data_IF_808229808445
#
_entry.id   IF_808229808445
#
_cell.length_a   1.000
_cell.length_b   1.000
_cell.length_c   1.000
_cell.angle_alpha   90.00
_cell.angle_beta   90.00
_cell.angle_gamma   90.00
#
_symmetry.space_group_name_H-M   'P 1'
#
loop_
_entity.id
_entity.type
_entity.pdbx_description
1 polymer ?
#
# COMPACT_ATOMS: atom_id res chain seq x y z
N UNK A 1 54.47 -28.83 -41.25
CA UNK A 1 53.26 -28.72 -42.04
C UNK A 1 51.81 -29.54 -41.99
N UNK A 2 50.95 -28.77 -41.31
CA UNK A 2 51.04 -27.06 -41.17
C UNK A 2 49.22 -27.54 -40.23
N UNK A 3 49.19 -27.14 -39.31
CA UNK A 3 47.98 -26.57 -38.73
C UNK A 3 47.64 -25.14 -39.16
N UNK A 4 46.34 -25.02 -39.43
CA UNK A 4 46.23 -24.16 -39.12
C UNK A 4 44.43 -23.91 -39.13
N UNK A 5 43.36 -23.29 -38.07
CA UNK A 5 42.22 -22.94 -38.16
C UNK A 5 42.33 -21.46 -37.53
N UNK A 6 42.10 -20.75 -38.57
CA UNK A 6 41.99 -19.16 -38.40
C UNK A 6 41.16 -18.87 -37.43
N UNK A 7 41.56 -18.32 -36.74
CA UNK A 7 40.73 -17.00 -35.62
C UNK A 7 39.87 -16.76 -36.28
N UNK A 8 38.78 -16.57 -35.44
CA UNK A 8 37.93 -15.05 -35.71
C UNK A 8 37.83 -14.55 -34.22
N UNK A 9 38.91 -13.88 -33.99
CA UNK A 9 39.12 -13.16 -33.19
C UNK A 9 38.35 -11.81 -32.82
N UNK A 10 37.51 -11.29 -31.95
CA UNK A 10 36.88 -9.92 -31.90
C UNK A 10 38.06 -9.51 -31.00
N UNK A 11 39.19 -8.69 -30.93
CA UNK A 11 39.94 -8.31 -30.02
C UNK A 11 39.71 -6.84 -29.97
N UNK A 12 39.63 -6.74 -28.57
CA UNK A 12 39.87 -5.62 -28.20
C UNK A 12 41.13 -6.32 -26.51
N UNK A 13 42.26 -6.55 -26.26
CA UNK A 13 43.08 -6.55 -25.24
C UNK A 13 43.88 -7.38 -24.90
N UNK A 14 43.89 -8.44 -26.48
CA UNK A 14 45.22 -9.64 -26.66
C UNK A 14 45.68 -10.12 -26.13
N UNK A 15 45.54 -10.76 -25.03
CA UNK A 15 45.91 -11.69 -24.20
C UNK A 15 45.20 -12.95 -23.68
N UNK A 16 44.35 -14.41 -24.15
CA UNK A 16 44.04 -15.07 -23.15
C UNK A 16 44.51 -15.27 -21.85
N UNK A 17 44.29 -15.21 -20.33
CA UNK A 17 45.42 -15.13 -19.35
C UNK A 17 44.43 -16.22 -18.97
N UNK A 18 45.46 -17.55 -18.92
CA UNK A 18 44.89 -18.72 -18.02
C UNK A 18 44.35 -18.87 -16.34
N UNK A 19 42.98 -19.17 -16.06
CA UNK A 19 42.88 -18.74 -14.70
C UNK A 19 43.55 -20.42 -13.72
N UNK A 20 44.09 -19.96 -12.65
CA UNK A 20 44.32 -21.27 -11.81
C UNK A 20 43.30 -21.40 -11.04
N UNK A 21 43.01 -22.67 -11.12
CA UNK A 21 42.01 -23.45 -10.40
C UNK A 21 40.43 -22.85 -11.06
N UNK A 22 40.96 -23.56 -12.49
CA UNK A 22 39.89 -23.52 -13.21
C UNK A 22 38.10 -23.67 -12.93
N UNK A 23 37.94 -24.71 -12.44
CA UNK A 23 36.67 -25.04 -11.23
C UNK A 23 36.00 -24.34 -10.95
N UNK A 24 36.90 -23.36 -9.28
CA UNK A 24 36.64 -22.89 -8.29
C UNK A 24 36.63 -21.52 -9.53
N UNK A 25 36.89 -21.04 -9.89
CA UNK A 25 36.83 -19.45 -10.55
C UNK A 25 35.54 -19.86 -11.51
N UNK A 26 34.95 -20.81 -12.41
CA UNK A 26 33.90 -21.13 -13.13
C UNK A 26 32.85 -20.93 -12.10
N UNK A 27 32.90 -21.87 -11.09
CA UNK A 27 31.74 -21.68 -9.52
C UNK A 27 31.39 -20.51 -9.20
N UNK A 28 32.39 -19.76 -9.12
CA UNK A 28 32.26 -18.28 -8.55
C UNK A 28 31.58 -17.65 -9.38
N UNK A 29 32.09 -17.30 -10.34
CA UNK A 29 30.73 -16.60 -11.87
C UNK A 29 29.95 -16.99 -11.80
N UNK A 30 29.31 -18.57 -11.70
CA UNK A 30 27.99 -19.08 -11.13
C UNK A 30 27.41 -18.41 -10.35
N UNK A 31 28.34 -18.78 -8.99
CA UNK A 31 27.66 -18.07 -8.22
C UNK A 31 27.06 -16.27 -7.94
N UNK A 32 28.31 -15.73 -8.75
CA UNK A 32 27.76 -14.29 -9.03
C UNK A 32 26.69 -14.15 -10.41
N UNK A 33 26.48 -14.97 -10.70
CA UNK A 33 25.36 -14.76 -12.07
C UNK A 33 23.91 -15.27 -11.06
N UNK A 34 24.56 -16.19 -10.78
CA UNK A 34 22.70 -16.55 -9.66
C UNK A 34 22.81 -15.51 -8.87
N UNK A 35 23.35 -15.33 -8.09
CA UNK A 35 22.80 -13.56 -7.15
C UNK A 35 22.64 -12.39 -8.14
N UNK A 36 23.28 -12.10 -8.85
CA UNK A 36 22.43 -11.35 -10.00
C UNK A 36 21.11 -11.28 -10.33
N UNK A 37 21.04 -12.70 -11.15
CA UNK A 37 19.44 -12.79 -11.17
C UNK A 37 18.16 -13.03 -10.02
N UNK A 38 18.75 -13.50 -8.75
CA UNK A 38 18.16 -12.75 -7.55
C UNK A 38 17.70 -11.22 -7.30
N UNK A 39 18.63 -10.76 -7.64
CA UNK A 39 18.37 -8.84 -7.75
C UNK A 39 17.56 -8.77 -8.50
N UNK A 40 17.60 -9.45 -9.91
CA UNK A 40 16.53 -8.84 -11.27
C UNK A 40 15.13 -9.38 -10.75
N UNK A 41 15.12 -10.39 -9.76
CA UNK A 41 13.60 -10.92 -9.06
C UNK A 41 13.20 -10.05 -8.27
N UNK A 42 13.86 -9.62 -7.38
CA UNK A 42 13.77 -8.55 -6.38
C UNK A 42 13.03 -7.39 -7.30
N UNK A 43 13.93 -6.83 -7.70
CA UNK A 43 13.40 -5.75 -8.85
C UNK A 43 11.86 -6.01 -9.40
N UNK A 44 11.82 -7.03 -10.06
CA UNK A 44 10.47 -7.26 -10.77
C UNK A 44 9.41 -7.29 -9.41
N UNK A 45 9.79 -7.76 -8.39
CA UNK A 45 8.94 -8.09 -7.40
C UNK A 45 8.65 -6.33 -7.11
N UNK A 46 9.46 -5.63 -6.69
CA UNK A 46 9.30 -4.21 -6.28
C UNK A 46 8.83 -3.68 -7.27
N UNK A 47 8.69 -3.43 -8.57
CA UNK A 47 7.38 -3.19 -9.76
C UNK A 47 6.59 -3.56 -9.60
N UNK A 48 6.01 -4.78 -9.04
CA UNK A 48 4.66 -4.81 -8.98
C UNK A 48 4.10 -4.37 -7.89
N UNK A 49 4.79 -4.48 -6.72
CA UNK A 49 4.25 -3.96 -5.53
C UNK A 49 4.12 -2.38 -5.45
N UNK A 50 4.98 -1.66 -6.34
CA UNK A 50 4.81 -0.24 -6.59
C UNK A 50 3.62 -0.03 -7.53
N UNK A 51 3.21 -0.96 -8.08
CA UNK A 51 2.10 -1.31 -8.89
C UNK A 51 0.67 -1.04 -8.07
N UNK A 52 1.12 -2.36 -7.30
CA UNK A 52 -0.18 -2.38 -6.34
C UNK A 52 0.17 -1.32 -5.42
N UNK A 53 1.08 -0.77 -4.44
CA UNK A 53 0.36 0.36 -3.49
C UNK A 53 -0.10 1.51 -4.54
N UNK A 54 0.27 2.10 -5.71
CA UNK A 54 0.07 3.08 -6.58
C UNK A 54 -2.10 3.14 -6.87
N UNK A 55 -2.10 1.77 -6.99
CA UNK A 55 -3.76 1.37 -7.23
C UNK A 55 -4.43 1.60 -5.77
N UNK A 56 -3.73 1.36 -4.77
CA UNK A 56 -4.39 1.39 -3.62
C UNK A 56 -4.90 2.61 -3.64
N UNK A 57 -3.38 3.31 -3.52
CA UNK A 57 -3.60 4.80 -2.96
C UNK A 57 -4.87 5.27 -3.37
N UNK A 58 -4.67 5.49 -5.25
CA UNK A 58 -6.11 5.74 -5.55
C UNK A 58 -7.51 5.31 -5.17
N UNK A 59 -7.74 4.37 -4.76
CA UNK A 59 -8.87 3.74 -4.90
C UNK A 59 -9.08 4.08 -3.42
N UNK A 60 -8.27 4.39 -2.14
CA UNK A 60 -8.36 4.87 -1.00
C UNK A 60 -8.70 6.11 -1.08
N UNK A 61 -8.30 7.30 -2.19
CA UNK A 61 -8.97 8.71 -2.23
C UNK A 61 -9.85 8.90 -2.39
N UNK A 62 -10.47 7.85 -3.65
CA UNK A 62 -11.71 7.70 -4.47
C UNK A 62 -12.89 7.21 -3.13
N UNK A 63 -12.39 6.24 -2.61
CA UNK A 63 -13.23 5.72 -1.37
C UNK A 63 -13.48 7.13 -0.30
N UNK A 64 -12.20 7.64 0.17
CA UNK A 64 -12.51 8.69 1.16
C UNK A 64 -13.26 9.80 0.36
N UNK A 65 -13.12 10.29 -0.66
CA UNK A 65 -13.96 10.94 -1.02
C UNK A 65 -15.63 10.83 -1.41
N UNK A 66 -15.70 9.74 -1.03
CA UNK A 66 -17.56 9.04 -0.78
C UNK A 66 -17.81 9.02 0.62
N UNK A 67 -16.67 8.55 1.70
CA UNK A 67 -17.15 7.93 2.94
C UNK A 67 -17.06 9.14 3.96
N UNK A 68 -15.98 10.25 3.34
CA UNK A 68 -15.78 11.81 4.19
C UNK A 68 -17.59 12.62 4.04
N UNK A 69 -17.40 12.66 2.77
CA UNK A 69 -18.82 13.87 3.03
C UNK A 69 -20.10 12.76 3.93
N UNK A 70 -20.09 11.38 3.47
CA UNK A 70 -21.39 10.57 3.93
C UNK A 70 -21.15 10.51 5.74
N UNK A 71 -20.06 10.70 6.06
CA UNK A 71 -19.75 10.45 8.09
C UNK A 71 -20.69 11.39 8.31
N UNK A 72 -20.44 13.08 7.79
CA UNK A 72 -20.56 14.30 8.17
C UNK A 72 -21.49 14.48 7.97
N UNK A 73 -22.79 13.96 6.64
CA UNK A 73 -23.78 13.94 6.59
C UNK A 73 -24.77 13.47 7.32
N UNK A 74 -24.56 12.17 7.99
CA UNK A 74 -25.08 11.04 8.39
C UNK A 74 -24.86 11.32 10.32
N UNK A 75 -23.91 12.34 10.61
CA UNK A 75 -23.66 12.99 11.72
C UNK A 75 -24.57 14.00 11.66
N UNK A 76 -25.11 14.83 11.01
CA UNK A 76 -26.53 15.97 10.54
C UNK A 76 -28.03 14.73 10.42
N UNK A 77 -27.75 13.90 10.40
CA UNK A 77 -29.08 12.58 10.15
C UNK A 77 -29.55 12.55 8.86
N UNK A 78 -29.02 13.52 8.09
CA UNK A 78 -29.59 13.56 6.52
C UNK A 78 -29.04 12.50 5.38
N UNK A 79 -28.46 11.79 5.96
CA UNK A 79 -27.98 10.27 5.01
C UNK A 79 -28.06 9.61 5.71
N UNK A 80 -28.80 7.93 4.83
CA UNK A 80 -28.75 6.72 5.91
C UNK A 80 -26.89 6.05 6.26
N UNK A 81 -27.08 5.23 7.40
CA UNK A 81 -25.73 4.56 7.79
C UNK A 81 -25.31 3.51 6.62
N UNK A 82 -25.88 3.10 5.75
CA UNK A 82 -25.84 2.32 4.73
C UNK A 82 -24.70 3.65 3.52
N UNK A 83 -25.08 4.59 3.49
CA UNK A 83 -23.95 5.57 2.81
C UNK A 83 -22.70 5.45 3.22
N UNK A 84 -22.38 5.32 4.41
CA UNK A 84 -21.08 4.93 4.79
C UNK A 84 -20.59 3.69 5.09
N UNK A 85 -21.29 2.79 5.52
CA UNK A 85 -20.66 1.04 5.66
C UNK A 85 -20.58 0.83 4.36
N UNK A 86 -21.35 0.92 3.32
CA UNK A 86 -21.02 0.18 2.31
C UNK A 86 -19.98 0.68 1.52
N UNK A 87 -19.23 1.87 1.32
CA UNK A 87 -18.27 1.93 0.71
C UNK A 87 -17.17 1.28 1.64
N UNK A 88 -17.34 1.62 2.83
CA UNK A 88 -16.21 0.91 3.87
C UNK A 88 -15.72 -0.77 4.05
N UNK A 89 -17.30 -1.13 4.13
CA UNK A 89 -17.12 -2.93 3.50
C UNK A 89 -16.45 -3.07 2.79
N UNK A 90 -16.50 -2.14 0.91
CA UNK A 90 -16.18 -2.99 0.22
C UNK A 90 -14.72 -2.39 -0.08
N UNK A 91 -14.23 -1.36 0.77
CA UNK A 91 -12.77 -1.11 0.75
C UNK A 91 -11.93 -1.91 1.97
N UNK A 92 -12.44 -2.25 2.64
CA UNK A 92 -11.95 -2.94 3.54
C UNK A 92 -11.84 -4.60 3.42
N UNK A 93 -12.79 -4.95 2.85
CA UNK A 93 -12.85 -6.53 2.06
C UNK A 93 -12.06 -6.50 0.90
N UNK A 94 -12.22 -5.58 -0.21
CA UNK A 94 -11.49 -5.66 -1.51
C UNK A 94 -9.99 -5.31 -1.41
N UNK A 95 -9.21 -4.71 -0.30
CA UNK A 95 -7.97 -4.26 0.14
C UNK A 95 -7.49 -5.21 0.88
N UNK A 96 -8.01 -6.51 1.35
CA UNK A 96 -7.63 -7.54 2.19
C UNK A 96 -6.82 -8.50 1.51
N UNK A 97 -5.85 -9.12 2.08
CA UNK A 97 -4.47 -10.08 1.48
C UNK A 97 -5.75 -10.89 0.51
N UNK A 98 -6.74 -11.35 1.23
CA UNK A 98 -7.72 -12.65 0.78
C UNK A 98 -9.02 -12.57 1.12
N UNK A 99 -9.56 -11.39 0.22
CA UNK A 99 -11.32 -10.67 0.21
C UNK A 99 -12.05 -12.02 0.59
N UNK A 100 -11.88 -13.08 0.37
CA UNK A 100 -13.31 -14.14 0.69
C UNK A 100 -13.05 -14.60 2.11
N UNK A 101 -11.80 -14.91 2.64
CA UNK A 101 -11.42 -14.90 3.87
C UNK A 101 -11.88 -13.45 4.79
N UNK A 102 -11.62 -12.26 4.16
CA UNK A 102 -11.80 -11.23 5.24
C UNK A 102 -13.27 -10.90 4.96
N UNK A 103 -13.84 -11.04 4.24
CA UNK A 103 -15.51 -11.68 3.95
C UNK A 103 -16.18 -12.69 4.65
N UNK A 104 -15.62 -13.65 4.97
CA UNK A 104 -16.68 -14.66 6.23
C UNK A 104 -15.91 -14.63 7.49
N UNK A 105 -14.99 -13.84 7.53
CA UNK A 105 -14.67 -13.12 9.08
C UNK A 105 -15.69 -12.32 9.66
N UNK A 106 -15.63 -10.97 8.85
CA UNK A 106 -17.09 -9.97 9.38
C UNK A 106 -18.48 -10.79 9.28
N UNK A 107 -18.77 -11.49 8.24
CA UNK A 107 -20.29 -12.07 8.64
C UNK A 107 -19.98 -13.03 10.01
N UNK A 108 -18.62 -13.59 10.10
CA UNK A 108 -18.96 -14.72 11.16
C UNK A 108 -18.72 -13.41 12.74
N UNK A 109 -18.41 -12.20 12.65
CA UNK A 109 -18.59 -11.31 13.43
C UNK A 109 -20.00 -10.77 13.60
N UNK A 110 -20.52 -10.43 12.62
CA UNK A 110 -21.90 -9.77 12.55
C UNK A 110 -22.61 -10.97 13.04
N UNK A 111 -22.46 -12.85 12.79
CA UNK A 111 -23.14 -13.25 13.47
C UNK A 111 -22.96 -13.65 15.10
N UNK A 112 -21.90 -13.48 15.63
CA UNK A 112 -22.13 -13.20 17.16
C UNK A 112 -22.72 -12.35 18.00
N UNK A 113 -23.97 -12.98 18.84
CA UNK A 113 -24.96 -12.02 19.28
C UNK A 113 -24.16 -10.88 20.21
N UNK A 114 -22.96 -10.81 20.16
CA UNK A 114 -22.47 -9.64 21.38
C UNK A 114 -20.75 -9.97 21.16
N UNK A 115 -20.44 -8.68 19.86
CA UNK A 115 -19.23 -8.69 19.19
C UNK A 115 -18.56 -7.67 19.93
N UNK A 116 -18.31 -7.78 21.30
CA UNK A 116 -17.59 -7.21 22.66
C UNK A 116 -17.61 -5.88 21.94
N UNK A 117 -16.11 -5.43 21.95
CA UNK A 117 -15.66 -3.96 21.90
C UNK A 117 -15.43 -3.97 20.44
N UNK A 118 -15.58 -2.82 20.14
CA UNK A 118 -15.63 -2.94 18.11
C UNK A 118 -13.87 -2.75 17.96
N UNK A 119 -13.35 -1.97 18.77
CA UNK A 119 -11.35 -2.00 18.66
C UNK A 119 -10.79 -3.70 18.68
N UNK A 120 -11.16 -4.36 19.58
CA UNK A 120 -10.76 -5.78 20.42
C UNK A 120 -11.32 -6.84 19.30
N UNK A 121 -12.27 -6.46 18.57
CA UNK A 121 -12.99 -7.59 17.13
C UNK A 121 -11.90 -6.73 15.81
N UNK A 122 -11.71 -5.86 16.00
CA UNK A 122 -10.82 -5.75 14.69
C UNK A 122 -9.31 -6.14 14.82
N UNK A 123 -8.73 -6.22 16.48
CA UNK A 123 -7.48 -6.65 16.45
C UNK A 123 -7.55 -8.19 16.22
N UNK A 124 -9.10 -8.83 16.79
CA UNK A 124 -9.03 -10.33 16.72
C UNK A 124 -8.75 -10.70 15.09
N UNK A 125 -9.94 -9.98 14.33
CA UNK A 125 -9.79 -10.13 13.20
C UNK A 125 -8.84 -9.78 11.73
N UNK A 126 -7.76 -8.65 12.30
CA UNK A 126 -7.61 -7.88 12.00
C UNK A 126 -6.08 -8.67 11.09
N UNK A 127 -5.96 -9.47 11.39
CA UNK A 127 -4.76 -10.98 10.82
C UNK A 127 -5.50 -10.89 9.05
N UNK A 128 -6.85 -10.65 9.17
CA UNK A 128 -7.99 -11.50 8.01
C UNK A 128 -7.34 -10.22 7.08
N UNK A 129 -7.38 -8.84 7.14
CA UNK A 129 -7.66 -7.27 6.74
C UNK A 129 -6.21 -6.82 6.83
N UNK A 130 -4.68 -7.18 6.78
CA UNK A 130 -3.53 -6.94 6.50
C UNK A 130 -3.39 -5.89 7.41
N UNK A 131 -1.99 -4.92 7.32
CA UNK A 131 -1.51 -4.21 8.46
C UNK A 131 -1.26 -2.55 8.13
N UNK A 132 -2.30 -2.39 6.97
CA UNK A 132 -1.92 -1.23 6.43
C UNK A 132 -2.83 0.09 7.34
N UNK A 133 -2.31 1.32 7.59
CA UNK A 133 -2.05 2.44 8.28
C UNK A 133 -3.69 2.87 8.32
N UNK A 134 -4.54 2.18 7.29
CA UNK A 134 -6.20 2.56 7.25
C UNK A 134 -6.96 1.77 7.27
N UNK A 135 -6.58 0.88 7.10
CA UNK A 135 -6.86 -0.74 6.93
C UNK A 135 -7.41 -0.86 8.42
N UNK A 136 -6.87 -1.23 9.66
CA UNK A 136 -7.28 -1.10 10.89
C UNK A 136 -8.23 -0.29 11.19
N UNK A 137 -8.10 1.39 11.38
CA UNK A 137 -9.21 2.72 11.34
C UNK A 137 -10.28 2.12 10.79
N UNK A 138 -10.40 1.92 9.09
CA UNK A 138 -11.63 1.80 8.48
C UNK A 138 -12.57 0.65 8.65
N UNK A 139 -11.65 -0.31 9.14
CA UNK A 139 -12.38 -1.41 10.20
C UNK A 139 -13.18 -1.77 11.43
N UNK A 140 -12.45 -0.80 12.11
CA UNK A 140 -12.33 -0.14 13.01
C UNK A 140 -13.90 0.77 13.21
N UNK A 141 -14.14 1.91 12.46
CA UNK A 141 -15.28 2.29 11.84
C UNK A 141 -16.62 1.53 11.79
N UNK A 142 -16.13 1.00 10.49
CA UNK A 142 -17.60 -0.04 10.27
C UNK A 142 -17.70 -0.58 11.00
N UNK A 143 -17.37 -1.45 12.26
CA UNK A 143 -17.80 -1.96 13.25
C UNK A 143 -18.36 -1.26 14.26
N UNK A 144 -17.95 -0.16 14.38
CA UNK A 144 -18.65 1.35 15.02
C UNK A 144 -19.80 1.69 14.88
N UNK A 145 -19.76 1.42 13.32
CA UNK A 145 -21.48 2.00 13.18
C UNK A 145 -22.18 0.58 13.11
N UNK A 146 -21.53 -0.31 12.81
CA UNK A 146 -22.39 -1.81 12.30
C UNK A 146 -22.98 -2.57 13.45
N UNK A 147 -21.99 -2.39 14.76
CA UNK A 147 -22.10 -3.10 16.16
C UNK A 147 -23.14 -1.91 17.10
N UNK A 148 -22.72 -0.68 17.13
CA UNK A 148 -22.64 0.10 17.83
C UNK A 148 -23.66 1.67 17.91
N UNK A 149 -23.52 1.71 16.54
CA UNK A 149 -24.42 2.84 16.14
C UNK A 149 -23.39 3.81 16.53
N UNK A 150 -22.48 4.04 16.76
CA UNK A 150 -21.46 4.82 17.09
C UNK A 150 -20.81 5.77 15.83
N UNK A 151 -21.57 6.72 15.37
CA UNK A 151 -21.76 7.97 14.50
C UNK A 151 -20.14 8.45 14.65
N UNK A 152 -19.89 9.11 16.24
CA UNK A 152 -18.83 10.12 16.38
C UNK A 152 -17.22 9.35 16.24
N UNK A 153 -17.60 7.87 17.04
CA UNK A 153 -16.32 7.30 17.23
C UNK A 153 -15.66 6.89 15.75
N UNK A 154 -16.72 6.65 14.64
CA UNK A 154 -16.42 5.99 13.10
C UNK A 154 -15.77 7.20 12.91
N UNK A 155 -16.65 8.42 12.60
CA UNK A 155 -16.14 9.74 12.14
C UNK A 155 -14.53 9.99 12.48
N UNK A 156 -14.45 9.77 13.81
CA UNK A 156 -12.81 9.84 14.23
C UNK A 156 -11.76 9.03 14.09
N UNK A 157 -12.58 7.98 13.74
CA UNK A 157 -11.54 7.10 12.85
C UNK A 157 -11.13 6.76 11.78
N UNK A 158 -12.10 7.27 11.06
CA UNK A 158 -11.71 7.84 9.41
C UNK A 158 -11.09 8.87 9.50
N UNK A 159 -11.36 10.33 10.16
CA UNK A 159 -10.87 11.27 10.23
C UNK A 159 -9.41 11.41 10.42
N UNK A 160 -9.11 10.50 11.50
CA UNK A 160 -7.70 10.14 11.92
C UNK A 160 -6.74 9.44 11.54
N UNK A 161 -7.65 8.09 10.39
CA UNK A 161 -6.27 7.40 9.65
C UNK A 161 -6.10 8.07 8.50
N UNK A 162 -7.43 9.41 7.91
CA UNK A 162 -7.22 9.59 6.44
C UNK A 162 -6.00 10.91 7.05
N UNK A 163 -5.79 11.98 7.76
CA UNK A 163 -4.54 12.45 8.72
C UNK A 163 -3.40 12.26 8.43
N UNK A 164 -3.70 11.17 9.07
CA UNK A 164 -2.29 10.32 8.70
C UNK A 164 -1.44 10.33 7.46
N UNK A 165 -2.63 9.22 7.21
CA UNK A 165 -2.19 9.05 5.15
C UNK A 165 -2.13 10.45 4.59
N UNK A 166 -2.47 11.67 4.60
CA UNK A 166 -2.03 13.17 3.97
C UNK A 166 -1.35 13.40 4.38
N UNK A 167 -0.25 13.25 5.76
CA UNK A 167 1.01 13.78 6.81
C UNK A 167 0.12 14.70 7.22
N UNK A 168 -0.56 15.07 7.55
CA UNK A 168 -2.12 16.28 7.99
C UNK A 168 -1.91 15.74 9.58
N UNK A 169 -1.84 16.95 10.24
CA UNK A 169 -1.92 16.81 11.65
C UNK A 169 -3.52 17.68 12.11
N UNK A 170 -4.26 16.50 12.66
CA UNK A 170 -5.61 17.38 13.14
C UNK A 170 -6.11 17.28 14.38
N UNK A 171 -5.68 17.60 15.75
CA UNK A 171 -6.28 18.07 16.95
C UNK A 171 -7.56 17.03 17.18
N UNK A 172 -6.86 15.68 17.87
CA UNK A 172 -8.04 14.61 18.22
C UNK A 172 -8.91 15.32 18.72
N UNK A 173 -9.04 16.14 19.56
CA UNK A 173 -9.91 16.72 20.77
C UNK A 173 -11.00 17.74 19.92
N UNK A 174 -10.53 18.23 18.90
CA UNK A 174 -10.95 19.37 17.86
C UNK A 174 -12.14 18.32 16.86
N UNK A 175 -11.58 17.33 16.49
CA UNK A 175 -12.32 16.41 15.75
C UNK A 175 -13.37 15.68 15.75
N UNK A 176 -13.31 15.33 17.45
CA UNK A 176 -14.37 14.90 18.61
C UNK A 176 -15.07 15.68 19.06
N UNK A 177 -14.83 17.04 19.05
CA UNK A 177 -15.84 18.12 19.42
C UNK A 177 -16.80 18.43 17.92
N UNK A 178 -16.08 17.99 16.56
CA UNK A 178 -17.21 18.42 15.21
C UNK A 178 -18.21 17.40 15.51
N UNK A 179 -17.59 15.97 15.25
CA UNK A 179 -18.67 14.97 15.43
C UNK A 179 -20.50 15.19 16.73
N UNK A 180 -20.02 15.77 17.75
CA UNK A 180 -20.60 15.68 19.46
C UNK A 180 -21.37 16.95 18.83
N UNK A 181 -20.88 18.16 18.05
CA UNK A 181 -21.51 19.52 18.19
C UNK A 181 -23.12 18.87 16.57
N UNK A 182 -22.34 18.53 15.66
CA UNK A 182 -23.23 17.97 14.83
C UNK A 182 -24.34 16.72 15.15
N UNK A 183 -24.10 15.81 16.04
CA UNK A 183 -25.23 15.14 16.78
C UNK A 183 -26.04 15.76 17.34
N UNK A 184 -25.71 16.79 18.51
CA UNK A 184 -26.36 17.39 19.17
C UNK A 184 -27.10 18.37 18.31
N UNK A 185 -26.70 19.10 17.47
CA UNK A 185 -27.93 19.67 16.84
C UNK A 185 -28.75 18.82 16.12
N UNK A 186 -28.37 17.91 15.30
CA UNK A 186 -29.12 16.86 14.67
C UNK A 186 -30.30 16.51 15.74
N UNK A 187 -29.86 16.04 16.83
CA UNK A 187 -30.88 15.96 17.96
C UNK A 187 -31.88 17.23 18.65
N UNK A 188 -31.45 18.31 18.03
CA UNK A 188 -32.53 19.60 18.10
C UNK A 188 -31.95 20.17 19.44
N UNK A 189 -30.77 19.67 20.00
CA UNK A 189 -30.11 20.53 21.20
C UNK A 189 -29.58 21.71 20.67
N UNK A 190 -29.63 23.24 21.76
CA UNK A 190 -28.80 24.31 21.27
C UNK A 190 -27.81 24.17 21.40
N UNK A 191 -27.22 24.66 20.44
CA UNK A 191 -25.69 24.75 20.13
C UNK A 191 -25.39 25.99 19.56
N UNK A 192 -23.99 26.77 20.03
CA UNK A 192 -23.76 27.96 20.32
C UNK A 192 -23.27 28.31 18.92
N UNK A 193 -23.16 29.81 18.30
CA UNK A 193 -22.92 29.56 16.83
C UNK A 193 -21.72 29.59 16.52
N UNK A 194 -20.82 30.02 17.89
CA UNK A 194 -19.46 30.17 17.54
C UNK A 194 -18.61 28.37 17.65
N UNK A 195 -19.27 28.01 18.44
CA UNK A 195 -19.34 26.02 18.41
C UNK A 195 -19.42 25.74 17.14
N UNK A 196 -20.71 26.31 16.12
CA UNK A 196 -21.16 25.45 15.20
C UNK A 196 -19.98 26.34 13.39
N UNK A 197 -19.69 27.06 13.55
CA UNK A 197 -18.58 27.99 13.02
C UNK A 197 -17.27 27.24 12.97
N UNK A 198 -16.90 26.78 14.39
CA UNK A 198 -16.02 26.20 14.16
C UNK A 198 -15.55 24.74 14.38
N UNK A 199 -16.88 24.17 14.27
CA UNK A 199 -16.67 22.90 13.43
C UNK A 199 -17.25 22.72 11.99
N UNK A 200 -18.07 23.44 11.29
CA UNK A 200 -18.08 23.72 9.98
C UNK A 200 -16.75 24.16 9.48
N UNK A 201 -15.90 25.14 10.05
CA UNK A 201 -14.46 25.09 9.71
C UNK A 201 -13.67 23.93 9.76
N UNK A 202 -13.81 23.19 10.51
CA UNK A 202 -12.84 21.93 10.62
C UNK A 202 -13.40 20.81 9.81
N UNK A 203 -14.77 20.53 9.79
CA UNK A 203 -15.41 19.75 9.03
C UNK A 203 -15.17 19.81 7.31
N UNK A 204 -15.03 21.24 7.10
CA UNK A 204 -14.29 21.41 5.65
C UNK A 204 -12.90 20.80 5.32
N UNK A 205 -11.78 20.87 6.60
CA UNK A 205 -11.00 20.89 6.80
C UNK A 205 -10.76 19.54 6.35
N UNK A 206 -11.55 18.14 6.78
CA UNK A 206 -12.19 16.82 7.07
C UNK A 206 -12.11 16.44 5.56
N UNK A 207 -13.11 17.40 5.35
CA UNK A 207 -13.57 16.99 4.08
C UNK A 207 -12.55 17.22 2.92
N UNK A 208 -11.35 17.92 2.74
CA UNK A 208 -10.64 18.35 1.94
C UNK A 208 -9.33 17.17 1.97
N UNK A 209 -9.52 16.50 3.29
CA UNK A 209 -8.62 15.17 3.40
C UNK A 209 -7.87 14.10 2.20
N UNK A 210 -9.29 13.92 1.65
CA UNK A 210 -9.21 13.08 0.29
C UNK A 210 -8.56 13.73 -1.03
N UNK A 211 -8.67 14.67 -1.37
CA UNK A 211 -7.93 15.96 -2.56
C UNK A 211 -6.27 16.48 -2.06
N UNK A 212 -6.03 16.56 -0.89
CA UNK A 212 -5.25 16.52 -0.08
C UNK A 212 -3.63 15.45 -0.94
N UNK A 213 -3.98 14.88 -1.23
CA UNK A 213 -3.09 13.62 -1.80
C UNK A 213 -3.54 13.51 -3.41
N UNK A 214 -2.74 14.20 -3.95
CA UNK A 214 -2.65 14.82 -5.57
C UNK A 214 -2.72 13.35 -5.99
N UNK A 215 -3.31 13.07 -7.59
CA UNK A 215 -3.46 11.74 -8.26
C UNK A 215 -2.09 12.15 -9.46
N UNK A 216 -1.61 13.11 -9.17
CA UNK A 216 -0.16 13.55 -9.78
C UNK A 216 0.62 12.86 -9.21
N UNK A 217 0.76 13.13 -7.74
CA UNK A 217 1.77 12.61 -6.86
C UNK A 217 1.92 11.33 -7.04
N UNK A 218 0.63 10.61 -6.98
CA UNK A 218 0.94 8.99 -6.51
C UNK A 218 1.31 8.30 -7.71
N UNK A 219 0.75 9.06 -9.03
CA UNK A 219 1.61 8.52 -10.50
C UNK A 219 2.80 8.75 -10.56
N UNK A 220 3.45 10.08 -10.43
CA UNK A 220 4.34 10.74 -10.49
C UNK A 220 5.72 9.43 -9.47
N UNK A 221 5.13 9.46 -8.33
CA UNK A 221 5.75 8.39 -7.18
C UNK A 221 6.28 6.93 -7.97
N UNK A 222 5.09 6.48 -8.04
CA UNK A 222 5.36 4.85 -8.25
C UNK A 222 5.46 4.94 -9.70
N UNK A 223 5.51 5.91 -10.94
CA UNK A 223 6.42 5.83 -11.96
C UNK A 223 8.14 6.34 -12.16
N UNK A 224 8.27 6.99 -11.11
CA UNK A 224 10.28 7.23 -10.85
C UNK A 224 10.61 5.79 -10.38
N UNK A 225 9.96 5.42 -9.26
CA UNK A 225 10.28 4.19 -8.32
C UNK A 225 10.51 2.67 -9.60
N UNK A 226 8.93 2.91 -10.41
CA UNK A 226 9.32 1.67 -11.30
C UNK A 226 10.56 1.81 -12.42
N UNK A 227 10.81 3.09 -12.78
CA UNK A 227 11.96 3.75 -13.71
C UNK A 227 13.61 3.64 -13.29
N UNK A 228 13.33 3.45 -12.10
CA UNK A 228 14.70 3.08 -11.42
C UNK A 228 14.92 1.62 -11.19
N UNK A 229 14.19 0.72 -10.85
CA UNK A 229 13.56 -0.39 -10.39
C UNK A 229 13.71 -1.30 -12.15
N UNK A 230 13.47 -0.66 -12.87
CA UNK A 230 13.75 -1.09 -14.69
C UNK A 230 15.53 -0.93 -14.39
N UNK A 231 16.02 -0.20 -14.63
CA UNK A 231 16.99 -0.24 -14.75
C UNK A 231 18.07 -0.62 -14.01
N UNK A 232 17.94 -1.10 -12.99
CA UNK A 232 18.40 -1.78 -11.66
C UNK A 232 18.35 -3.35 -12.13
N UNK A 233 16.95 -3.75 -12.82
CA UNK A 233 16.83 -5.09 -13.17
C UNK A 233 17.77 -4.85 -14.78
N UNK A 234 17.97 -4.49 -15.36
CA UNK A 234 18.45 -4.22 -16.77
C UNK A 234 19.76 -4.46 -16.52
N UNK A 235 20.40 -3.43 -15.64
CA UNK A 235 21.60 -2.94 -14.90
C UNK A 235 22.31 -4.65 -14.76
N UNK A 236 21.73 -5.41 -13.38
CA UNK A 236 21.51 -6.76 -12.67
C UNK A 236 21.04 -7.91 -14.20
N UNK A 237 20.35 -7.97 -15.22
CA UNK A 237 20.44 -8.89 -15.98
C UNK A 237 21.29 -8.90 -16.71
N UNK A 238 21.98 -7.57 -17.22
CA UNK A 238 23.00 -7.76 -18.42
C UNK A 238 24.27 -7.95 -17.36
N UNK A 239 24.65 -8.13 -16.22
CA UNK A 239 25.73 -8.45 -15.70
C UNK A 239 25.75 -10.32 -14.96
N UNK A 240 23.96 -10.91 -14.93
CA UNK A 240 24.47 -11.88 -15.16
C UNK A 240 25.17 -12.42 -16.52
N UNK A 241 23.96 -11.97 -17.20
CA UNK A 241 24.68 -13.05 -18.25
C UNK A 241 25.61 -12.63 -19.17
N UNK A 242 26.73 -11.58 -18.40
CA UNK A 242 28.30 -11.30 -18.92
C UNK A 242 28.87 -12.64 -17.66
N UNK A 243 28.18 -12.73 -16.52
CA UNK A 243 28.72 -13.81 -15.86
C UNK A 243 28.91 -15.36 -15.42
N UNK A 244 27.65 -15.68 -16.44
CA UNK A 244 27.24 -16.60 -16.84
C UNK A 244 28.03 -17.03 -18.48
N UNK A 245 27.93 -15.78 -19.22
CA UNK A 245 29.19 -16.19 -20.24
C UNK A 245 30.43 -16.37 -19.96
N UNK A 246 31.08 -15.56 -18.59
CA UNK A 246 32.29 -15.93 -18.30
C UNK A 246 32.67 -17.21 -17.47
N UNK A 247 31.74 -17.57 -16.79
CA UNK A 247 31.47 -19.10 -16.31
C UNK A 247 31.66 -20.34 -17.48
N UNK A 248 31.16 -20.01 -18.18
CA UNK A 248 30.52 -20.90 -19.55
C UNK A 248 32.33 -20.88 -20.42
N UNK A 249 32.65 -19.37 -20.50
CA UNK A 249 34.06 -19.41 -20.91
C UNK A 249 35.19 -20.67 -19.99
N UNK A 250 35.35 -19.79 -18.81
CA UNK A 250 36.61 -20.58 -17.89
C UNK A 250 36.33 -21.96 -18.18
N UNK A 251 34.63 -22.50 -18.22
CA UNK A 251 34.49 -23.32 -17.97
C UNK A 251 34.99 -24.53 -18.79
N UNK A 252 34.62 -24.04 -20.31
CA UNK A 252 34.89 -24.51 -21.90
C UNK A 252 36.69 -24.43 -21.86
N UNK A 253 37.18 -23.11 -21.50
CA UNK A 253 38.83 -23.00 -22.27
C UNK A 253 39.94 -22.88 -21.27
N UNK A 254 39.32 -22.44 -19.98
CA UNK A 254 40.45 -22.24 -19.08
C UNK A 254 41.28 -20.95 -18.93
N UNK A 255 40.31 -20.06 -19.33
CA UNK A 255 40.32 -18.42 -20.13
C UNK A 255 39.88 -18.09 -19.83
N UNK A 256 39.69 -16.37 -19.46
CA UNK A 256 39.06 -15.42 -19.73
C UNK A 256 38.74 -14.68 -20.86
#
# INVERSE_FOLDING_TARGET
MTDDPAAGAVVIGGVPRPVPYRRVSALLYVCLAVVMAIGVGLAMHGILRAVEDAGRALALRETAALVVPAVLDLSHGTVPMEAVTEPLRDWVVGEAPDPAVAAERLDAVLAQADPGSPRAVAREIGDAFGNGEVDGPFLTAWLQLRLRNDVEGAGESIANALAVNAGVELPRREVDDVFAVYLAQAAGEEVDEEDLQAADALAARIAALPQAVSVVSIYVSAVVLILVLVGAAYGTARLTLRFGGDAARVWRTGHL
#
